data_IF_141982989712
#
_entry.id   IF_141982989712
#
_cell.length_a   1.000
_cell.length_b   1.000
_cell.length_c   1.000
_cell.angle_alpha   90.00
_cell.angle_beta   90.00
_cell.angle_gamma   90.00
#
_symmetry.space_group_name_H-M   'P 1'
#
loop_
_entity.id
_entity.type
_entity.pdbx_description
1 polymer ?
#
# COMPACT_ATOMS: atom_id res chain seq x y z
N UNK A 1 44.67 -19.81 -1.11
CA UNK A 1 44.75 -18.88 -2.15
C UNK A 1 43.38 -18.20 -1.63
N UNK A 2 43.94 -16.75 -0.99
CA UNK A 2 42.78 -16.13 -1.04
C UNK A 2 41.88 -15.55 -2.47
N UNK A 3 40.89 -15.41 -3.03
CA UNK A 3 40.80 -14.42 -3.84
C UNK A 3 40.11 -13.25 -3.73
N UNK A 4 41.29 -12.35 -4.48
CA UNK A 4 40.68 -10.80 -4.55
C UNK A 4 39.55 -10.65 -4.63
N UNK A 5 38.66 -9.71 -3.84
CA UNK A 5 37.30 -9.21 -4.26
C UNK A 5 37.65 -8.11 -4.95
N UNK A 6 37.05 -8.18 -6.71
CA UNK A 6 37.11 -6.56 -6.76
C UNK A 6 35.65 -6.49 -6.62
N UNK A 7 35.96 -4.72 -5.69
CA UNK A 7 34.99 -3.88 -5.13
C UNK A 7 34.76 -3.57 -6.62
N UNK A 8 33.71 -4.04 -7.51
CA UNK A 8 32.60 -3.13 -8.32
C UNK A 8 32.13 -2.17 -7.95
N UNK A 9 32.97 -0.98 -8.43
CA UNK A 9 32.38 0.75 -8.24
C UNK A 9 31.19 0.86 -8.97
N UNK A 10 29.92 1.23 -8.09
CA UNK A 10 28.73 1.43 -8.12
C UNK A 10 28.59 2.53 -8.74
N UNK A 11 28.17 2.73 -10.33
CA UNK A 11 27.95 4.14 -10.48
C UNK A 11 26.33 4.54 -9.71
N UNK A 12 26.25 5.04 -9.10
CA UNK A 12 25.37 6.30 -8.29
C UNK A 12 24.81 7.08 -9.35
N UNK A 13 23.09 7.11 -9.19
CA UNK A 13 22.36 7.66 -9.92
C UNK A 13 21.44 7.94 -9.23
N UNK A 14 20.96 9.70 -9.78
CA UNK A 14 20.57 10.43 -8.89
C UNK A 14 18.69 9.84 -8.76
N UNK A 15 17.71 9.94 -7.90
CA UNK A 15 16.70 9.18 -7.86
C UNK A 15 15.68 9.81 -9.05
N UNK A 16 16.06 11.23 -9.09
CA UNK A 16 15.13 11.63 -9.87
C UNK A 16 15.34 11.02 -11.58
N UNK A 17 16.48 10.83 -12.34
CA UNK A 17 17.10 9.66 -13.06
C UNK A 17 16.47 8.10 -13.13
N UNK A 18 16.46 7.38 -12.17
CA UNK A 18 15.74 5.85 -11.79
C UNK A 18 14.13 6.39 -12.27
N UNK A 19 13.31 7.35 -11.32
CA UNK A 19 12.26 7.58 -11.21
C UNK A 19 11.79 7.51 -12.59
N UNK A 20 12.83 8.45 -13.09
CA UNK A 20 12.29 9.14 -15.76
C UNK A 20 12.70 7.55 -16.28
N UNK A 21 14.11 7.16 -15.73
CA UNK A 21 14.29 5.76 -16.56
C UNK A 21 12.94 4.61 -16.36
N UNK A 22 12.54 4.61 -15.30
CA UNK A 22 11.35 3.35 -14.65
C UNK A 22 10.28 3.79 -15.38
N UNK A 23 10.01 5.08 -15.75
CA UNK A 23 8.38 5.36 -16.33
C UNK A 23 8.78 5.39 -17.89
N UNK A 24 9.91 5.75 -18.51
CA UNK A 24 9.84 5.77 -19.73
C UNK A 24 10.03 4.00 -20.04
N UNK A 25 10.60 2.99 -19.12
CA UNK A 25 10.87 1.83 -19.50
C UNK A 25 9.44 1.17 -19.38
N UNK A 26 8.40 1.42 -18.69
CA UNK A 26 6.76 1.88 -18.52
C UNK A 26 5.59 1.79 -19.61
N UNK A 27 6.28 2.63 -20.12
CA UNK A 27 5.99 3.20 -21.45
C UNK A 27 6.28 2.44 -22.87
N UNK A 28 7.79 2.49 -22.90
CA UNK A 28 8.13 1.62 -23.92
C UNK A 28 8.17 0.01 -24.32
N UNK A 29 8.00 -0.27 -25.78
CA UNK A 29 7.53 -2.07 -25.79
C UNK A 29 8.76 -2.91 -25.51
N UNK A 30 9.92 -2.51 -25.14
CA UNK A 30 11.14 -3.15 -24.91
C UNK A 30 11.92 -2.03 -23.60
N UNK A 31 12.34 -3.09 -22.83
CA UNK A 31 13.20 -2.62 -21.81
C UNK A 31 14.61 -2.57 -21.72
N UNK A 32 14.83 -3.48 -22.68
CA UNK A 32 15.90 -4.37 -23.38
C UNK A 32 16.55 -2.87 -24.09
N UNK A 33 15.53 -2.39 -25.15
CA UNK A 33 15.66 -1.34 -25.74
C UNK A 33 16.04 0.04 -25.07
N UNK A 34 15.06 0.31 -24.46
CA UNK A 34 15.34 1.86 -22.92
C UNK A 34 16.84 1.54 -22.42
N UNK A 35 16.63 0.27 -21.60
CA UNK A 35 18.41 0.43 -21.19
C UNK A 35 19.32 0.51 -22.24
N UNK A 36 19.28 0.53 -23.41
CA UNK A 36 20.59 0.72 -24.60
C UNK A 36 20.82 2.42 -24.34
N UNK A 37 19.37 2.98 -24.74
CA UNK A 37 19.04 3.95 -25.34
C UNK A 37 19.50 4.79 -23.95
N UNK A 38 19.59 4.89 -22.63
CA UNK A 38 19.65 5.49 -21.47
C UNK A 38 21.11 4.96 -21.14
N UNK A 39 21.72 4.21 -21.88
CA UNK A 39 23.20 3.77 -21.48
C UNK A 39 23.65 2.63 -20.25
N UNK A 40 22.10 1.99 -19.35
CA UNK A 40 22.26 1.63 -18.31
C UNK A 40 22.53 -0.04 -18.56
N UNK A 41 23.20 -0.53 -17.63
CA UNK A 41 23.01 -2.38 -17.93
C UNK A 41 21.40 -2.76 -17.79
N UNK A 42 20.67 -3.59 -18.69
CA UNK A 42 19.48 -3.50 -18.63
C UNK A 42 19.12 -4.50 -17.10
N UNK A 43 19.68 -5.28 -16.14
CA UNK A 43 19.71 -5.90 -14.87
C UNK A 43 19.41 -4.42 -13.79
N UNK A 44 19.67 -3.52 -14.43
CA UNK A 44 19.49 -2.80 -13.34
C UNK A 44 18.33 -1.86 -13.45
N UNK A 45 17.83 -1.46 -14.57
CA UNK A 45 16.59 -1.05 -14.90
C UNK A 45 15.65 -1.98 -14.78
N UNK A 46 15.90 -3.70 -15.12
CA UNK A 46 14.60 -3.67 -14.39
C UNK A 46 14.42 -4.41 -12.87
N UNK A 47 15.89 -3.92 -12.19
CA UNK A 47 15.72 -3.77 -10.27
C UNK A 47 15.29 -2.75 -10.04
N UNK A 48 15.01 -1.77 -11.00
CA UNK A 48 14.34 -0.08 -10.36
C UNK A 48 12.83 -0.28 -10.90
N UNK A 49 12.55 -1.49 -12.21
CA UNK A 49 11.15 -1.59 -11.83
C UNK A 49 10.51 -2.29 -11.04
N UNK A 50 11.35 -3.30 -10.43
CA UNK A 50 11.06 -4.34 -9.34
C UNK A 50 10.90 -3.79 -8.40
N UNK A 51 11.66 -2.46 -7.88
CA UNK A 51 11.27 -2.16 -6.31
C UNK A 51 10.55 -1.02 -6.63
N UNK A 52 10.06 0.00 -8.21
CA UNK A 52 9.35 0.69 -8.09
C UNK A 52 7.98 -0.48 -8.23
N UNK A 53 7.26 -1.10 -8.46
CA UNK A 53 6.42 -1.88 -8.37
C UNK A 53 5.90 -2.23 -6.77
N UNK A 54 7.02 -2.89 -6.06
CA UNK A 54 6.87 -3.45 -4.75
C UNK A 54 6.81 -2.44 -3.84
N UNK A 55 6.96 -0.75 -4.25
CA UNK A 55 6.95 0.21 -3.40
C UNK A 55 5.48 0.65 -3.78
N UNK A 56 5.08 0.85 -4.42
CA UNK A 56 3.57 1.23 -5.21
C UNK A 56 2.26 0.10 -4.42
N UNK A 57 2.59 -0.90 -4.47
CA UNK A 57 2.13 -2.35 -4.05
C UNK A 57 2.28 -2.06 -2.24
N UNK A 58 2.91 -2.06 -1.62
CA UNK A 58 2.98 -1.87 -0.69
C UNK A 58 2.53 -0.47 0.19
N UNK A 59 2.72 0.48 -0.23
CA UNK A 59 1.69 1.97 -0.52
C UNK A 59 0.31 1.63 0.04
N UNK A 60 -0.25 1.21 -1.23
CA UNK A 60 -1.81 1.17 -1.33
C UNK A 60 -2.21 -0.17 -0.60
N UNK A 61 -1.38 -0.98 -0.12
CA UNK A 61 -1.95 -1.74 0.77
C UNK A 61 -2.33 -1.15 2.04
N UNK A 62 -1.22 -0.10 2.55
CA UNK A 62 -1.02 0.51 3.86
C UNK A 62 -2.24 1.12 3.95
N UNK A 63 -2.17 2.42 2.87
CA UNK A 63 -3.36 3.24 3.02
C UNK A 63 -4.66 2.44 3.02
N UNK A 64 -5.12 1.01 2.26
CA UNK A 64 -6.39 0.56 2.31
C UNK A 64 -6.33 0.43 4.05
N UNK A 65 -5.54 -0.38 4.83
CA UNK A 65 -5.30 -0.66 5.65
C UNK A 65 -5.92 0.30 7.29
N UNK A 66 -5.51 1.51 6.56
CA UNK A 66 -5.42 2.59 7.49
C UNK A 66 -6.99 2.73 7.34
N UNK A 67 -7.46 3.00 6.05
CA UNK A 67 -8.92 3.53 5.52
C UNK A 67 -9.89 2.44 6.52
N UNK A 68 -9.42 0.84 6.00
CA UNK A 68 -10.42 0.01 6.69
C UNK A 68 -10.13 -0.04 8.29
N UNK A 69 -9.33 0.24 9.13
CA UNK A 69 -9.31 0.63 10.50
C UNK A 69 -10.67 1.49 11.02
N UNK A 70 -10.00 2.71 10.33
CA UNK A 70 -11.16 3.91 10.51
C UNK A 70 -12.80 3.30 10.69
N UNK A 71 -12.79 2.63 9.18
CA UNK A 71 -14.11 2.34 9.49
C UNK A 71 -14.31 1.28 9.84
N UNK A 72 -14.26 0.28 10.58
CA UNK A 72 -14.23 -0.47 11.33
C UNK A 72 -14.33 0.36 13.00
N UNK A 73 -13.46 1.74 13.60
CA UNK A 73 -13.59 1.91 14.22
C UNK A 73 -15.12 2.68 14.73
N UNK A 74 -15.71 3.61 13.56
CA UNK A 74 -16.58 4.27 13.18
C UNK A 74 -18.12 3.00 13.26
N UNK A 75 -18.03 2.01 12.46
CA UNK A 75 -18.43 1.02 12.84
C UNK A 75 -19.09 0.16 14.13
N UNK A 76 -18.22 0.10 14.85
CA UNK A 76 -18.24 -0.14 16.31
C UNK A 76 -18.82 0.18 17.29
N UNK A 77 -18.32 2.12 17.22
CA UNK A 77 -19.18 2.98 17.81
C UNK A 77 -20.49 3.21 17.36
N UNK A 78 -21.21 3.10 16.30
CA UNK A 78 -22.40 2.91 16.11
C UNK A 78 -23.11 1.63 16.55
N UNK A 79 -22.16 0.50 16.41
CA UNK A 79 -22.77 -0.57 16.87
C UNK A 79 -23.37 -0.86 17.93
N UNK A 80 -22.77 0.13 19.21
CA UNK A 80 -22.73 0.15 20.26
C UNK A 80 -23.85 1.03 20.59
N UNK A 81 -23.81 1.82 20.12
CA UNK A 81 -24.52 3.25 20.37
C UNK A 81 -26.23 2.19 20.02
N UNK A 82 -26.16 1.84 18.48
CA UNK A 82 -27.52 0.96 18.53
C UNK A 82 -27.92 0.13 19.51
N UNK A 83 -26.94 -0.90 20.24
CA UNK A 83 -27.37 -1.98 21.00
C UNK A 83 -27.73 -1.31 22.15
N UNK A 84 -27.50 0.19 23.02
CA UNK A 84 -27.77 0.40 23.93
C UNK A 84 -29.13 1.34 23.96
N UNK A 85 -29.46 1.82 22.29
CA UNK A 85 -30.90 2.63 22.21
C UNK A 85 -31.27 1.29 22.25
N UNK A 86 -31.50 -0.11 21.41
CA UNK A 86 -32.07 -1.00 21.64
C UNK A 86 -32.50 -1.80 23.05
N UNK A 87 -31.67 -1.78 23.81
CA UNK A 87 -31.83 -2.01 25.64
C UNK A 87 -32.77 -0.82 26.24
N UNK A 88 -32.81 0.31 26.17
CA UNK A 88 -33.74 1.43 26.23
C UNK A 88 -34.67 1.30 26.19
N UNK A 89 -35.23 0.69 24.64
CA UNK A 89 -36.51 1.03 24.12
C UNK A 89 -37.22 -0.26 24.63
N UNK A 90 -36.20 -1.72 24.48
CA UNK A 90 -36.67 -3.05 24.77
C UNK A 90 -37.14 -3.03 26.89
N UNK A 91 -36.64 -1.80 27.38
CA UNK A 91 -37.08 -1.51 28.52
C UNK A 91 -37.92 -0.82 28.84
N UNK A 92 -38.45 0.47 28.45
CA UNK A 92 -39.64 1.19 28.11
C UNK A 92 -40.78 0.16 27.84
N UNK A 93 -40.78 -0.96 26.87
CA UNK A 93 -41.67 -1.61 26.23
C UNK A 93 -42.40 -2.75 27.22
N UNK A 94 -40.88 -3.08 28.44
CA UNK A 94 -41.27 -3.58 28.64
C UNK A 94 -42.18 -3.29 30.56
N UNK A 95 -41.44 -1.79 30.23
CA UNK A 95 -42.41 -1.16 31.70
C UNK A 95 -44.03 -1.55 31.47
N UNK A 96 -44.34 -0.49 29.81
CA UNK A 96 -45.50 -0.41 29.85
C UNK A 96 -46.49 -1.61 29.51
N UNK A 97 -45.50 -2.79 28.91
CA UNK A 97 -46.75 -3.85 28.82
C UNK A 97 -46.88 -4.54 30.32
N UNK A 98 -46.51 -3.62 31.67
CA UNK A 98 -46.58 -4.20 32.91
C UNK A 98 -47.76 -3.37 33.43
N UNK A 99 -47.49 -1.88 32.73
CA UNK A 99 -48.75 -0.80 33.67
C UNK A 99 -50.30 -1.17 32.89
N UNK A 100 -50.29 -1.93 31.86
CA UNK A 100 -51.83 -2.26 31.08
C UNK A 100 -52.55 -3.17 31.59
N UNK A 101 -51.94 -4.18 32.66
CA UNK A 101 -52.03 -5.14 33.47
C UNK A 101 -52.85 -5.12 34.56
#
# INVERSE_FOLDING_TARGET
MKGIKMTRKHKAYTEDFKQESVTLALKSESICQTAKDLGIPEATLYGWIKNATRHTTKHTAQESKLDLHEELKKLRKENARLREDREILKKAAAYFAKEIK
#
